data_IF_452866711322
#
_entry.id   IF_452866711322
#
_cell.length_a   1.000
_cell.length_b   1.000
_cell.length_c   1.000
_cell.angle_alpha   90.00
_cell.angle_beta   90.00
_cell.angle_gamma   90.00
#
_symmetry.space_group_name_H-M   'P 1'
#
loop_
_entity.id
_entity.type
_entity.pdbx_description
1 polymer ?
#
# COMPACT_ATOMS: atom_id res chain seq x y z
N UNK A 1 16.12 3.81 22.39
CA UNK A 1 15.22 5.41 21.91
C UNK A 1 14.20 4.44 21.09
N UNK A 2 12.93 4.29 21.65
CA UNK A 2 12.13 3.29 20.58
C UNK A 2 11.88 4.89 19.63
N UNK A 3 11.87 4.17 18.05
CA UNK A 3 11.92 5.34 16.69
C UNK A 3 10.37 5.72 17.00
N UNK A 4 9.83 6.64 17.46
CA UNK A 4 8.54 7.15 17.06
C UNK A 4 7.99 7.25 15.28
N UNK A 5 9.05 7.00 14.22
CA UNK A 5 8.67 7.02 13.62
C UNK A 5 7.83 5.19 12.57
N UNK A 6 8.37 4.44 13.33
CA UNK A 6 8.23 3.20 13.77
C UNK A 6 7.16 2.51 13.85
N UNK A 7 6.95 2.93 15.12
CA UNK A 7 5.79 2.77 16.05
C UNK A 7 4.75 3.41 15.11
N UNK A 8 4.58 4.54 14.42
CA UNK A 8 3.43 5.20 13.15
C UNK A 8 3.65 4.54 12.62
N UNK A 9 4.64 3.84 11.94
CA UNK A 9 4.28 2.99 10.64
C UNK A 9 3.40 1.92 10.78
N UNK A 10 3.92 1.31 11.69
CA UNK A 10 2.80 -0.03 12.93
C UNK A 10 1.51 0.62 12.26
N UNK A 11 1.24 1.12 13.16
CA UNK A 11 -0.23 1.64 14.06
C UNK A 11 -1.21 2.27 12.81
N UNK A 12 -0.54 3.28 11.75
CA UNK A 12 -1.12 3.24 10.49
C UNK A 12 -1.23 1.94 9.46
N UNK A 13 -0.66 1.45 9.69
CA UNK A 13 -0.48 -0.16 9.21
C UNK A 13 -1.62 -0.72 9.66
N UNK A 14 -1.94 -1.03 10.51
CA UNK A 14 -3.08 -1.47 11.66
C UNK A 14 -4.36 -1.08 11.20
N UNK A 15 -4.29 0.18 11.28
CA UNK A 15 -5.70 0.54 11.19
C UNK A 15 -5.90 0.97 9.88
N UNK A 16 -5.30 0.56 8.62
CA UNK A 16 -5.69 0.31 7.25
C UNK A 16 -6.52 -1.07 7.17
N UNK A 17 -5.86 -2.06 7.98
CA UNK A 17 -6.64 -3.23 7.39
C UNK A 17 -7.89 -3.34 9.09
N UNK A 18 -8.36 -2.74 9.72
CA UNK A 18 -9.27 -2.81 11.11
C UNK A 18 -10.26 -2.89 9.96
N UNK A 19 -11.18 -3.23 8.69
CA UNK A 19 -12.08 -3.25 7.78
C UNK A 19 -11.71 -5.60 8.17
N UNK A 20 -10.99 -5.20 7.66
CA UNK A 20 -10.17 -6.88 7.55
C UNK A 20 -10.47 -7.69 9.43
N UNK A 21 -10.21 -6.75 10.18
CA UNK A 21 -9.99 -7.83 11.59
C UNK A 21 -11.60 -7.63 12.02
N UNK A 22 -12.37 -6.82 11.59
CA UNK A 22 -13.73 -6.52 11.84
C UNK A 22 -14.53 -8.20 11.29
N UNK A 23 -14.05 -7.97 9.93
CA UNK A 23 -14.60 -9.53 8.97
C UNK A 23 -14.12 -10.68 9.94
N UNK A 24 -13.00 -10.99 10.39
CA UNK A 24 -12.44 -11.99 10.98
C UNK A 24 -12.77 -12.27 11.92
N UNK A 25 -13.37 -11.20 12.67
CA UNK A 25 -14.25 -11.40 14.02
C UNK A 25 -15.47 -11.66 14.05
N UNK A 26 -16.18 -11.45 12.93
CA UNK A 26 -17.14 -11.61 12.86
C UNK A 26 -17.34 -13.21 12.25
N UNK A 27 -16.41 -14.10 11.44
CA UNK A 27 -16.10 -15.44 10.73
C UNK A 27 -15.70 -16.57 11.56
N UNK A 28 -16.20 -17.66 11.35
CA UNK A 28 -15.56 -18.35 11.53
C UNK A 28 -13.84 -19.14 10.84
N UNK A 29 -12.81 -19.22 10.84
CA UNK A 29 -11.59 -19.34 10.31
C UNK A 29 -11.58 -20.03 8.92
N UNK A 30 -12.54 -20.82 8.79
CA UNK A 30 -12.65 -21.77 7.69
C UNK A 30 -13.26 -20.87 6.39
N UNK A 31 -14.82 -19.91 6.72
CA UNK A 31 -15.46 -18.72 6.10
C UNK A 31 -14.44 -17.81 5.64
N UNK A 32 -13.76 -16.81 6.78
CA UNK A 32 -12.83 -16.05 6.18
C UNK A 32 -11.46 -16.70 5.05
N UNK A 33 -11.09 -17.55 5.48
CA UNK A 33 -10.06 -18.01 4.43
C UNK A 33 -10.95 -18.32 3.24
N UNK A 34 -12.07 -19.16 3.39
CA UNK A 34 -12.72 -19.27 1.86
C UNK A 34 -12.92 -18.22 1.21
N UNK A 35 -13.66 -17.25 1.97
CA UNK A 35 -13.81 -15.51 1.43
C UNK A 35 -12.80 -14.86 0.83
N UNK A 36 -11.29 -14.65 1.79
CA UNK A 36 -10.38 -14.47 1.56
C UNK A 36 -9.81 -14.93 0.24
N UNK A 37 -9.56 -16.26 0.04
CA UNK A 37 -9.53 -16.58 -1.38
C UNK A 37 -10.56 -16.45 -2.34
N UNK A 38 -11.53 -16.41 -2.21
CA UNK A 38 -12.63 -15.93 -3.26
C UNK A 38 -12.41 -14.61 -3.61
N UNK A 39 -12.52 -13.30 -2.52
CA UNK A 39 -11.55 -12.15 -3.24
C UNK A 39 -10.25 -11.78 -4.08
N UNK A 40 -9.58 -12.93 -3.35
CA UNK A 40 -8.28 -13.07 -4.78
C UNK A 40 -8.58 -13.31 -6.25
N UNK A 41 -9.34 -14.76 -6.17
CA UNK A 41 -9.94 -15.01 -7.33
C UNK A 41 -10.46 -14.48 -8.26
N UNK A 42 -11.03 -13.64 -7.80
CA UNK A 42 -11.82 -12.97 -8.27
C UNK A 42 -10.69 -11.46 -9.83
N UNK A 43 -9.55 -11.34 -9.13
CA UNK A 43 -8.59 -10.49 -9.49
C UNK A 43 -7.53 -11.23 -10.06
N UNK A 44 -6.95 -12.37 -9.59
CA UNK A 44 -6.11 -13.10 -9.93
C UNK A 44 -6.56 -14.68 -10.85
N UNK A 45 -6.06 -14.59 -11.66
CA UNK A 45 -6.68 -16.64 -12.63
C UNK A 45 -4.67 -17.38 -12.45
N UNK A 46 -4.03 -17.08 -11.58
CA UNK A 46 -2.75 -17.91 -11.24
C UNK A 46 -3.36 -18.13 -9.40
N UNK A 47 -4.57 -18.78 -9.72
CA UNK A 47 -5.12 -19.45 -8.53
C UNK A 47 -3.78 -20.25 -7.26
N UNK A 48 -2.73 -20.42 -8.20
CA UNK A 48 -1.69 -21.18 -7.47
C UNK A 48 -1.09 -20.68 -6.32
N UNK A 49 -0.81 -19.10 -6.41
CA UNK A 49 -0.51 -18.30 -5.55
C UNK A 49 -1.55 -18.18 -4.28
N UNK A 50 -2.29 -17.91 -4.36
CA UNK A 50 -3.19 -17.41 -3.82
C UNK A 50 -3.32 -17.91 -1.49
N UNK A 51 -3.02 -19.44 -2.06
CA UNK A 51 -2.72 -20.23 -0.70
C UNK A 51 -1.47 -19.77 0.27
N UNK A 52 -0.43 -19.56 -0.75
CA UNK A 52 1.07 -18.94 -0.50
C UNK A 52 0.77 -17.87 0.12
N UNK A 53 -0.19 -16.40 -0.35
CA UNK A 53 -0.01 -15.16 -0.03
C UNK A 53 -0.88 -15.65 1.27
N UNK A 54 -2.12 -16.24 1.11
CA UNK A 54 -3.22 -16.51 2.65
C UNK A 54 -2.11 -16.77 3.56
N UNK A 55 -1.40 -17.82 3.65
CA UNK A 55 -0.29 -18.96 4.30
C UNK A 55 0.88 -18.08 5.16
N UNK A 56 1.45 -17.28 4.38
CA UNK A 56 2.24 -16.48 4.52
C UNK A 56 1.79 -14.40 5.29
N UNK A 57 0.50 -14.40 4.99
CA UNK A 57 0.45 -13.05 5.75
C UNK A 57 0.63 -12.47 4.36
N UNK A 58 1.51 -12.57 3.53
CA UNK A 58 1.55 -11.53 2.79
C UNK A 58 0.36 -10.83 2.21
N UNK A 59 0.11 -9.51 1.52
CA UNK A 59 -0.94 -8.95 1.13
C UNK A 59 -2.50 -9.02 1.94
N UNK A 60 -1.66 -8.89 2.84
CA UNK A 60 -2.88 -8.71 4.34
C UNK A 60 -3.63 -7.24 3.80
N UNK A 61 -2.73 -6.22 3.88
CA UNK A 61 -3.68 -4.97 3.22
C UNK A 61 -4.15 -4.64 2.28
N UNK A 62 -3.19 -5.38 0.81
CA UNK A 62 -4.74 -5.60 -0.44
C UNK A 62 -5.58 -6.51 -0.35
N UNK A 63 -5.84 -7.72 0.50
CA UNK A 63 -7.17 -8.24 0.91
C UNK A 63 -8.24 -7.26 1.73
N UNK A 64 -7.71 -6.30 2.26
CA UNK A 64 -8.63 -5.57 3.89
C UNK A 64 -9.11 -4.71 2.30
N UNK A 65 -8.63 -4.31 1.35
CA UNK A 65 -8.53 -3.06 0.91
C UNK A 65 -9.58 -3.39 -0.38
N UNK A 66 -9.39 -4.87 -1.49
CA UNK A 66 -10.40 -5.29 -2.21
C UNK A 66 -11.56 -6.33 -1.97
N UNK A 67 -11.56 -6.31 -0.57
CA UNK A 67 -13.19 -7.04 0.50
C UNK A 67 -13.83 -5.38 0.47
N UNK A 68 -12.96 -4.43 0.93
CA UNK A 68 -14.17 -3.30 1.52
C UNK A 68 -14.51 -2.28 0.42
N UNK A 69 -13.69 -2.92 -0.68
CA UNK A 69 -13.91 -2.03 -2.25
C UNK A 69 -14.44 -2.94 -3.05
N UNK A 70 -15.35 -4.21 -2.37
CA UNK A 70 -15.81 -5.31 -3.13
C UNK A 70 -17.47 -4.55 -4.02
N UNK A 71 -18.07 -3.77 -3.55
CA UNK A 71 -19.28 -3.71 -4.08
C UNK A 71 -19.39 -2.39 -4.57
N UNK A 72 -17.70 -1.43 -4.95
CA UNK A 72 -17.71 -0.08 -5.40
C UNK A 72 -17.42 -0.48 -6.68
N UNK A 73 -18.47 -0.14 -7.79
CA UNK A 73 -18.19 -0.84 -9.35
C UNK A 73 -17.18 0.42 -9.82
N UNK A 74 -17.24 1.68 -9.08
CA UNK A 74 -15.81 2.46 -9.72
C UNK A 74 -14.61 2.44 -9.47
N UNK A 75 -14.17 1.38 -8.25
CA UNK A 75 -12.81 0.78 -7.84
C UNK A 75 -12.88 -1.01 -8.33
N UNK A 76 -13.63 -1.50 -8.75
CA UNK A 76 -13.44 -2.89 -9.67
C UNK A 76 -13.68 -2.53 -10.87
N UNK A 77 -14.14 -1.94 -11.30
CA UNK A 77 -14.27 -2.35 -12.63
C UNK A 77 -13.01 -1.52 -13.49
N UNK A 78 -12.45 -0.35 -13.22
CA UNK A 78 -11.35 -0.50 -13.73
C UNK A 78 -9.86 -1.58 -13.59
N UNK A 79 -10.09 -2.11 -12.20
CA UNK A 79 -9.02 -2.89 -11.80
C UNK A 79 -9.21 -4.22 -12.98
N UNK A 80 -10.70 -4.71 -12.74
CA UNK A 80 -10.62 -5.83 -13.47
C UNK A 80 -10.43 -5.39 -15.14
N UNK A 81 -10.67 -4.26 -15.61
CA UNK A 81 -10.37 -3.85 -16.77
C UNK A 81 -8.68 -4.03 -17.61
N UNK A 82 -8.10 -3.01 -16.34
CA UNK A 82 -6.52 -3.15 -16.57
C UNK A 82 -5.94 -4.65 -15.88
N UNK A 83 -6.31 -5.50 -15.05
CA UNK A 83 -5.37 -7.02 -15.10
C UNK A 83 -6.03 -7.30 -16.26
N UNK A 84 -7.47 -7.40 -16.89
CA UNK A 84 -7.80 -8.03 -18.43
C UNK A 84 -6.43 -8.19 -19.60
N UNK A 85 -5.94 -6.06 -19.38
CA UNK A 85 -5.54 -6.01 -20.44
C UNK A 85 -3.75 -6.17 -20.39
N UNK A 86 -3.63 -6.18 -18.76
CA UNK A 86 -2.14 -6.99 -19.06
C UNK A 86 -1.93 -8.16 -19.37
N UNK A 87 -3.15 -9.09 -18.93
CA UNK A 87 -3.12 -10.29 -19.57
C UNK A 87 -2.50 -10.25 -20.94
N UNK A 88 -3.44 -9.83 -21.70
CA UNK A 88 -3.43 -9.47 -23.09
C UNK A 88 -2.06 -9.00 -23.27
N UNK A 89 -1.93 -7.99 -23.06
CA UNK A 89 -0.19 -7.62 -22.95
C UNK A 89 0.97 -8.58 -22.71
N UNK A 90 0.73 -9.57 -21.77
CA UNK A 90 1.37 -10.67 -21.92
C UNK A 90 1.69 -11.73 -22.31
N UNK A 91 0.08 -11.71 -22.98
CA UNK A 91 0.15 -12.72 -23.91
C UNK A 91 0.63 -12.52 -25.27
N UNK A 92 0.41 -11.04 -25.95
CA UNK A 92 0.79 -10.45 -27.36
C UNK A 92 2.17 -9.98 -27.60
N UNK A 93 2.74 -9.45 -26.36
CA UNK A 93 3.49 -8.38 -26.28
C UNK A 93 4.33 -8.53 -25.24
N UNK A 94 4.78 -10.23 -25.12
CA UNK A 94 5.43 -10.96 -23.70
C UNK A 94 6.96 -10.37 -23.01
N UNK A 95 7.51 -10.36 -24.29
CA UNK A 95 9.03 -9.86 -23.97
C UNK A 95 8.54 -8.19 -23.11
N UNK A 96 8.45 -7.24 -24.31
CA UNK A 96 8.43 -5.98 -23.33
C UNK A 96 7.29 -5.78 -22.16
N UNK A 97 6.39 -6.59 -21.98
CA UNK A 97 5.54 -6.79 -20.76
C UNK A 97 6.66 -7.16 -19.94
N UNK A 98 7.15 -7.84 -19.79
CA UNK A 98 8.23 -8.46 -18.49
C UNK A 98 9.11 -7.50 -18.53
N UNK A 99 9.91 -6.90 -19.56
CA UNK A 99 10.88 -5.58 -19.39
C UNK A 99 10.24 -4.79 -18.96
N UNK A 100 8.82 -4.35 -18.57
CA UNK A 100 8.01 -3.17 -18.17
C UNK A 100 7.86 -3.40 -16.88
N UNK A 101 7.47 -4.99 -16.40
CA UNK A 101 7.48 -4.97 -14.65
C UNK A 101 8.91 -5.05 -13.95
N UNK A 102 9.53 -5.54 -15.13
CA UNK A 102 11.11 -6.25 -14.33
C UNK A 102 11.98 -4.60 -13.85
N UNK A 103 11.53 -3.46 -15.36
CA UNK A 103 11.91 -2.19 -14.82
C UNK A 103 10.71 -1.23 -13.98
N UNK A 104 9.83 -1.49 -13.77
CA UNK A 104 9.06 -0.48 -12.77
C UNK A 104 8.91 -1.31 -11.17
N UNK A 105 9.61 -2.46 -10.95
CA UNK A 105 9.66 -3.05 -9.73
C UNK A 105 10.42 -2.29 -9.01
N UNK A 106 11.80 -1.59 -8.94
CA UNK A 106 12.50 -1.31 -8.15
C UNK A 106 11.45 0.22 -7.88
N UNK A 107 11.24 1.16 -8.87
CA UNK A 107 10.61 2.15 -9.23
C UNK A 107 9.38 2.22 -8.20
N UNK A 108 8.45 1.51 -8.13
CA UNK A 108 7.39 1.24 -7.25
C UNK A 108 7.59 1.16 -5.66
N UNK A 109 8.74 0.88 -5.62
CA UNK A 109 9.16 -0.12 -4.25
C UNK A 109 9.52 1.27 -3.52
N UNK A 110 10.64 2.19 -3.90
CA UNK A 110 10.75 3.65 -3.92
C UNK A 110 9.66 4.65 -3.44
N UNK A 111 9.00 4.70 -4.81
CA UNK A 111 7.80 5.25 -4.53
C UNK A 111 6.76 5.31 -3.25
N UNK A 112 6.68 3.46 -2.73
CA UNK A 112 6.04 3.06 -1.83
C UNK A 112 7.07 3.70 -0.41
N UNK A 113 8.41 3.74 -0.23
CA UNK A 113 8.92 4.00 0.66
C UNK A 113 8.45 5.83 0.65
N UNK A 114 8.65 6.56 -0.34
CA UNK A 114 8.56 7.91 -0.53
C UNK A 114 6.91 8.09 -0.04
N UNK A 115 6.08 7.23 -0.18
CA UNK A 115 4.53 7.91 0.21
C UNK A 115 4.37 7.20 2.06
N UNK A 116 5.57 6.65 2.53
CA UNK A 116 5.79 6.32 4.12
C UNK A 116 6.02 7.51 4.62
N UNK A 117 7.49 8.02 4.05
CA UNK A 117 8.24 9.51 3.95
C UNK A 117 6.81 10.42 4.42
N UNK A 118 6.03 10.88 3.50
CA UNK A 118 5.74 12.18 3.07
C UNK A 118 4.34 11.61 4.04
N UNK A 119 3.60 10.43 4.57
CA UNK A 119 2.16 10.44 5.50
C UNK A 119 3.20 10.37 7.11
N UNK A 120 4.53 10.26 7.44
CA UNK A 120 5.36 10.34 8.25
C UNK A 120 5.66 11.79 8.64
N UNK A 121 6.14 12.34 7.86
CA UNK A 121 6.68 13.98 7.44
C UNK A 121 5.49 14.90 8.22
N UNK A 122 4.20 15.07 7.29
CA UNK A 122 2.94 15.65 7.91
C UNK A 122 2.19 15.20 8.80
N UNK A 123 2.40 14.03 9.65
CA UNK A 123 1.58 14.39 10.93
C UNK A 123 1.48 15.35 12.03
N UNK A 124 0.43 15.57 12.17
CA UNK A 124 -0.25 16.71 12.92
C UNK A 124 0.07 16.91 14.44
N UNK A 125 1.49 16.40 14.68
CA UNK A 125 1.73 17.25 16.27
C UNK A 125 1.71 18.08 16.29
N UNK A 126 1.28 19.11 15.89
CA UNK A 126 1.61 20.61 16.25
C UNK A 126 0.07 21.49 16.31
N UNK A 127 -0.01 22.26 16.76
CA UNK A 127 -1.25 23.11 17.19
C UNK A 127 -1.19 24.25 15.84
N UNK A 128 -1.49 23.99 14.88
CA UNK A 128 -1.53 24.42 13.82
C UNK A 128 -2.90 25.17 13.25
N UNK A 129 -2.23 26.92 12.73
CA UNK A 129 -3.90 27.60 12.55
C UNK A 129 -4.47 26.63 10.85
N UNK A 130 -5.49 27.12 10.75
CA UNK A 130 -6.13 26.61 9.71
C UNK A 130 -5.58 27.02 8.38
N UNK A 131 -5.02 27.98 8.20
CA UNK A 131 -4.03 28.37 6.75
C UNK A 131 -2.57 27.64 6.95
N UNK A 132 -1.69 27.07 8.09
CA UNK A 132 -0.82 25.96 7.58
C UNK A 132 -1.52 24.89 7.86
N UNK A 133 -2.60 23.96 8.13
CA UNK A 133 -3.32 23.30 7.69
C UNK A 133 -3.50 22.99 6.46
N UNK A 134 -4.00 24.02 5.78
CA UNK A 134 -4.63 24.06 4.19
C UNK A 134 -2.90 23.72 3.83
N UNK A 135 -1.93 24.75 4.35
CA UNK A 135 -0.93 24.40 3.28
C UNK A 135 -0.40 23.00 3.29
N UNK A 136 -0.28 22.47 5.00
CA UNK A 136 0.31 21.42 4.63
C UNK A 136 -0.34 20.13 3.79
N UNK A 137 -1.54 20.10 4.02
CA UNK A 137 -2.35 19.09 3.02
C UNK A 137 -1.99 19.91 1.67
N UNK A 138 -1.47 20.71 0.66
CA UNK A 138 -1.37 20.75 -0.14
C UNK A 138 -0.22 20.38 -0.70
N UNK A 139 1.02 20.73 0.14
CA UNK A 139 2.19 19.95 0.29
C UNK A 139 2.29 18.27 0.13
N UNK A 140 1.39 17.79 1.33
CA UNK A 140 1.79 16.43 1.09
C UNK A 140 0.95 15.94 -0.20
N UNK A 141 -0.11 16.61 -0.68
CA UNK A 141 -0.82 16.04 -2.03
C UNK A 141 0.36 16.08 -3.22
N UNK A 142 1.09 17.46 -3.53
CA UNK A 142 2.19 17.71 -4.18
C UNK A 142 2.98 16.56 -4.22
N UNK A 143 3.53 16.41 -2.93
CA UNK A 143 4.59 15.26 -2.65
C UNK A 143 3.90 13.91 -3.11
N UNK A 144 2.73 13.56 -2.60
CA UNK A 144 1.98 11.89 -2.69
C UNK A 144 1.61 12.27 -4.17
N UNK A 145 1.71 13.25 -4.90
CA UNK A 145 1.12 12.60 -6.39
C UNK A 145 2.55 12.99 -7.48
N UNK A 146 3.59 13.52 -7.36
CA UNK A 146 5.26 13.30 -8.00
C UNK A 146 5.61 12.01 -7.74
N UNK A 147 5.93 11.56 -6.24
CA UNK A 147 6.66 10.77 -5.75
C UNK A 147 6.17 9.07 -5.75
N UNK A 148 4.59 9.41 -5.76
CA UNK A 148 4.01 7.68 -5.97
C UNK A 148 2.88 7.68 -6.71
N UNK A 149 1.96 8.59 -7.46
CA UNK A 149 1.05 8.13 -8.21
C UNK A 149 1.35 8.25 -9.28
N UNK A 150 2.16 9.23 -9.82
CA UNK A 150 2.78 9.39 -11.17
C UNK A 150 3.53 8.30 -11.80
N UNK A 151 4.44 8.01 -11.18
CA UNK A 151 5.31 6.63 -11.16
C UNK A 151 4.66 5.66 -11.23
N UNK A 152 3.57 4.89 -10.46
CA UNK A 152 2.49 4.03 -10.48
C UNK A 152 1.13 3.52 -11.89
N UNK A 153 0.98 5.26 -11.86
CA UNK A 153 -0.08 5.61 -12.98
C UNK A 153 0.77 5.17 -14.58
N UNK A 154 2.12 5.80 -14.53
CA UNK A 154 3.24 5.38 -15.98
C UNK A 154 3.21 3.48 -16.05
N UNK A 155 3.37 2.78 -14.72
CA UNK A 155 3.32 1.61 -15.16
C UNK A 155 2.16 0.98 -15.87
N UNK A 156 0.95 1.90 -14.81
CA UNK A 156 -0.74 1.30 -15.37
C UNK A 156 -0.57 1.59 -16.78
N UNK A 157 -0.37 2.97 -16.98
CA UNK A 157 -0.23 3.45 -18.73
C UNK A 157 0.33 2.62 -19.88
N UNK A 158 1.74 2.16 -19.43
CA UNK A 158 2.74 1.47 -19.91
C UNK A 158 2.02 0.28 -20.70
N UNK A 159 1.12 -0.71 -19.25
CA UNK A 159 0.82 -1.49 -19.79
C UNK A 159 -0.23 -1.68 -20.44
N UNK A 160 -0.91 -0.50 -20.57
CA UNK A 160 -2.44 -0.63 -21.65
C UNK A 160 -1.89 -0.19 -23.10
N UNK A 161 -0.29 0.34 -23.23
CA UNK A 161 -0.30 1.04 -24.50
C UNK A 161 0.55 -0.42 -25.12
N UNK A 162 0.97 -2.13 -24.27
CA UNK A 162 0.90 -3.52 -24.69
C UNK A 162 0.19 -4.17 -24.80
N UNK A 163 -0.98 -3.20 -24.54
CA UNK A 163 -2.02 -4.72 -24.99
C UNK A 163 -3.10 -4.09 -26.36
N UNK A 164 -2.77 -4.91 -26.98
CA UNK A 164 -3.41 -4.88 -28.63
C UNK A 164 -5.23 -4.45 -28.52
N UNK A 165 -5.71 -4.61 -27.49
CA UNK A 165 -7.39 -4.40 -27.02
C UNK A 165 -7.56 -3.36 -26.54
N UNK A 166 -6.26 -2.36 -26.21
CA UNK A 166 -6.37 -1.20 -25.28
C UNK A 166 -6.41 -0.20 -26.32
N UNK A 167 -7.23 0.92 -26.29
CA UNK A 167 -7.48 2.34 -26.92
C UNK A 167 -6.48 2.75 -27.02
N UNK A 168 -5.38 2.47 -26.28
CA UNK A 168 -3.72 3.40 -26.34
C UNK A 168 -2.94 2.53 -26.57
N UNK A 169 -3.44 1.31 -27.13
CA UNK A 169 -2.33 0.21 -28.23
C UNK A 169 -1.54 1.21 -28.98
N UNK A 170 0.07 1.02 -28.81
CA UNK A 170 1.28 1.65 -29.51
C UNK A 170 0.93 3.06 -29.34
N UNK A 171 0.53 3.63 -28.48
CA UNK A 171 0.99 5.22 -28.01
C UNK A 171 2.11 5.57 -27.60
N UNK A 172 2.59 6.47 -27.51
CA UNK A 172 4.05 7.31 -27.04
C UNK A 172 3.88 6.87 -25.58
N UNK A 173 5.01 6.14 -24.97
CA UNK A 173 4.78 6.02 -23.75
C UNK A 173 5.54 6.97 -22.72
N UNK A 174 6.33 8.03 -23.47
CA UNK A 174 7.16 9.04 -22.77
C UNK A 174 6.63 10.24 -23.42
N UNK A 175 4.76 10.34 -22.46
CA UNK A 175 4.04 12.00 -22.50
C UNK A 175 4.27 11.91 -21.09
N UNK A 176 3.90 13.19 -21.29
CA UNK A 176 3.56 14.71 -19.76
C UNK A 176 2.74 13.95 -19.23
N UNK A 177 2.45 13.82 -17.57
CA UNK A 177 1.70 13.85 -16.80
C UNK A 177 0.18 13.82 -16.87
N UNK A 178 0.16 15.27 -17.49
CA UNK A 178 -1.18 15.73 -17.65
C UNK A 178 -1.66 15.50 -19.13
N UNK A 179 -1.00 15.02 -20.19
CA UNK A 179 -1.14 14.01 -21.29
C UNK A 179 -1.48 12.40 -20.65
N UNK A 180 -1.36 11.71 -20.11
CA UNK A 180 -1.56 10.25 -19.76
C UNK A 180 -3.06 10.60 -19.03
N UNK A 181 -2.77 11.24 -17.99
CA UNK A 181 -4.55 11.63 -17.26
C UNK A 181 -5.88 11.34 -18.01
N UNK A 182 -5.18 12.57 -19.01
CA UNK A 182 -6.21 13.20 -20.28
C UNK A 182 -6.55 11.86 -21.12
N UNK A 183 -5.59 11.08 -21.56
CA UNK A 183 -5.75 10.01 -22.68
C UNK A 183 -6.80 9.10 -21.17
N UNK A 184 -6.21 8.66 -20.12
CA UNK A 184 -6.66 7.37 -19.72
C UNK A 184 -8.29 7.95 -19.05
N UNK A 185 -8.49 9.03 -18.49
CA UNK A 185 -10.22 9.52 -18.47
C UNK A 185 -10.53 9.75 -19.97
N UNK A 186 -10.02 9.71 -20.98
CA UNK A 186 -10.77 9.48 -22.10
C UNK A 186 -11.03 8.21 -22.35
N UNK A 187 -10.36 6.49 -21.88
CA UNK A 187 -10.90 5.34 -22.17
C UNK A 187 -12.09 5.04 -21.25
N UNK A 188 -12.89 6.10 -20.74
CA UNK A 188 -14.06 5.91 -19.69
C UNK A 188 -13.84 5.02 -18.32
N UNK A 189 -13.34 3.83 -18.65
CA UNK A 189 -13.37 2.85 -17.39
C UNK A 189 -12.44 3.65 -16.35
N UNK A 190 -11.45 4.89 -16.82
CA UNK A 190 -10.70 5.18 -15.86
C UNK A 190 -11.29 6.72 -15.38
N UNK A 191 -12.57 7.16 -15.50
CA UNK A 191 -12.99 8.28 -15.66
C UNK A 191 -13.31 9.01 -13.92
N UNK A 192 -14.20 8.03 -13.89
CA UNK A 192 -14.38 8.45 -12.54
C UNK A 192 -13.06 8.49 -11.16
N UNK A 193 -12.50 6.99 -11.33
CA UNK A 193 -11.45 7.27 -10.72
C UNK A 193 -10.39 8.12 -10.62
N UNK A 194 -10.19 9.14 -11.63
CA UNK A 194 -9.12 10.21 -11.91
C UNK A 194 -9.34 11.29 -12.26
N UNK A 195 -10.85 11.42 -11.71
CA UNK A 195 -11.40 12.78 -11.54
C UNK A 195 -12.75 12.96 -11.07
N UNK A 196 -13.61 11.99 -11.50
CA UNK A 196 -15.09 12.19 -10.67
C UNK A 196 -14.88 11.91 -9.15
N UNK A 197 -14.26 10.94 -8.54
CA UNK A 197 -13.90 10.46 -7.57
C UNK A 197 -13.45 11.86 -6.78
N UNK A 198 -12.49 12.79 -7.54
CA UNK A 198 -11.51 13.47 -6.80
C UNK A 198 -12.48 15.00 -7.03
N UNK A 199 -12.98 15.12 -6.57
CA UNK A 199 -14.34 16.01 -6.90
C UNK A 199 -14.74 16.49 -8.36
N UNK A 200 -14.39 15.87 -9.41
CA UNK A 200 -14.46 16.57 -10.63
C UNK A 200 -13.31 16.85 -11.19
N UNK A 201 -12.32 17.22 -10.25
CA UNK A 201 -10.81 17.46 -11.00
C UNK A 201 -9.90 16.76 -11.01
N UNK A 202 -9.42 16.70 -12.43
CA UNK A 202 -8.79 15.60 -13.07
C UNK A 202 -7.22 16.24 -11.44
N UNK A 203 -6.47 14.37 -11.45
CA UNK A 203 -5.57 14.12 -10.50
C UNK A 203 -4.82 15.12 -11.12
N UNK A 204 -4.20 15.49 -12.18
CA UNK A 204 -2.94 16.57 -13.23
C UNK A 204 -3.12 18.00 -12.64
N UNK A 205 -4.40 18.06 -12.23
CA UNK A 205 -4.85 19.65 -11.75
C UNK A 205 -4.57 19.78 -10.31
N UNK A 206 -5.07 18.65 -9.87
CA UNK A 206 -4.36 18.74 -8.03
C UNK A 206 -3.13 18.41 -7.62
N UNK A 207 -1.97 18.27 -8.99
CA UNK A 207 -0.71 17.96 -8.78
C UNK A 207 -0.74 20.05 -9.14
N UNK A 208 -0.99 20.52 -9.76
CA UNK A 208 -0.75 21.85 -10.61
C UNK A 208 -1.17 22.53 -9.85
N UNK A 209 -2.21 22.78 -8.47
CA UNK A 209 -2.70 23.07 -7.49
C UNK A 209 -1.55 23.59 -6.43
N UNK A 210 -1.49 22.20 -5.80
CA UNK A 210 -0.30 21.74 -5.04
C UNK A 210 0.95 22.49 -5.15
N UNK A 211 1.77 22.25 -6.90
CA UNK A 211 2.92 22.30 -6.71
C UNK A 211 2.87 23.96 -7.17
N UNK A 212 2.23 24.71 -7.75
CA UNK A 212 2.42 25.81 -8.29
C UNK A 212 1.72 26.96 -7.20
N UNK A 213 1.05 26.46 -5.76
CA UNK A 213 0.48 27.02 -4.57
C UNK A 213 -0.67 27.92 -5.34
N UNK A 214 -1.51 27.18 -6.58
CA UNK A 214 -2.13 28.10 -7.11
C UNK A 214 -3.89 27.84 -5.86
N UNK A 215 -3.55 28.38 -4.67
CA UNK A 215 -4.45 28.18 -3.71
C UNK A 215 -4.53 29.24 -2.48
N UNK A 216 -5.52 30.05 -1.94
CA UNK A 216 -5.22 30.92 -0.74
C UNK A 216 -6.28 30.77 0.35
N UNK A 217 -5.98 30.63 1.54
CA UNK A 217 -6.85 30.42 2.45
C UNK A 217 -7.74 31.87 2.78
N UNK A 218 -9.22 32.03 3.07
CA UNK A 218 -9.79 32.99 3.20
C UNK A 218 -10.45 33.33 4.68
N UNK A 219 -9.54 33.83 5.31
CA UNK A 219 -9.99 33.84 7.07
C UNK A 219 -11.44 34.03 7.32
N UNK A 220 -12.14 34.68 6.47
CA UNK A 220 -13.40 35.57 6.83
C UNK A 220 -14.43 34.28 6.42
N UNK A 221 -14.45 33.65 5.22
CA UNK A 221 -15.20 32.25 4.93
C UNK A 221 -14.60 31.21 5.86
N UNK A 222 -13.73 30.70 6.49
CA UNK A 222 -13.10 29.74 6.93
C UNK A 222 -12.63 28.75 5.29
N UNK A 223 -12.15 29.14 4.12
CA UNK A 223 -12.31 28.19 3.14
C UNK A 223 -11.06 28.09 2.28
N UNK A 224 -10.72 27.57 1.55
CA UNK A 224 -9.36 27.81 0.54
C UNK A 224 -10.10 27.91 -0.65
N UNK A 225 -9.47 29.06 -1.62
CA UNK A 225 -10.19 29.26 -2.96
C UNK A 225 -8.96 28.59 -3.95
N UNK A 226 -9.20 27.39 -4.45
CA UNK A 226 -8.26 27.20 -5.41
C UNK A 226 -8.42 27.05 -6.60
N UNK A 227 -7.04 27.61 -7.57
CA UNK A 227 -7.49 28.06 -8.85
C UNK A 227 -6.87 27.22 -9.94
N UNK A 228 -7.34 27.12 -10.75
CA UNK A 228 -6.71 25.46 -12.18
C UNK A 228 -7.16 26.22 -13.58
N UNK A 229 -6.67 25.40 -14.27
CA UNK A 229 -7.21 25.01 -15.86
C UNK A 229 -6.90 27.28 -16.28
N UNK A 230 -7.56 27.36 -17.32
CA UNK A 230 -8.21 28.72 -17.75
C UNK A 230 -8.64 29.44 -16.70
N UNK A 231 -8.55 29.72 -15.56
CA UNK A 231 -9.23 30.38 -14.67
C UNK A 231 -10.09 29.67 -14.07
N UNK A 232 -10.31 28.39 -13.60
CA UNK A 232 -11.19 28.21 -12.91
C UNK A 232 -10.98 28.35 -11.49
N UNK A 233 -12.05 27.95 -10.79
CA UNK A 233 -12.06 28.31 -9.47
C UNK A 233 -12.94 27.58 -8.77
N UNK A 234 -12.30 27.32 -7.31
CA UNK A 234 -13.40 26.27 -6.12
C UNK A 234 -13.34 26.76 -5.00
N UNK A 235 -14.29 26.60 -4.03
CA UNK A 235 -14.48 27.04 -2.74
C UNK A 235 -14.18 25.94 -1.96
N UNK A 236 -13.30 25.37 -0.94
CA UNK A 236 -13.37 24.03 0.00
C UNK A 236 -13.07 24.44 1.37
N UNK A 237 -13.50 23.87 2.00
CA UNK A 237 -13.74 23.86 3.60
C UNK A 237 -12.01 22.72 3.74
N UNK A 238 -12.06 22.88 4.76
CA UNK A 238 -10.97 22.13 5.48
C UNK A 238 -10.71 20.89 5.51
N UNK A 239 -12.02 20.53 6.07
CA UNK A 239 -12.48 18.90 6.13
C UNK A 239 -12.61 18.22 4.70
N UNK A 240 -12.72 19.25 3.64
CA UNK A 240 -13.25 18.89 2.26
C UNK A 240 -11.45 18.61 1.59
N UNK A 241 -10.55 19.07 1.89
CA UNK A 241 -9.45 19.33 1.50
C UNK A 241 -8.50 17.76 2.37
N UNK A 242 -9.30 17.53 3.12
CA UNK A 242 -8.58 16.20 4.52
C UNK A 242 -9.52 14.86 3.53
N UNK A 243 -10.85 15.69 2.98
CA UNK A 243 -11.47 14.02 3.12
C UNK A 243 -10.24 13.89 1.20
N UNK A 244 -10.30 15.03 0.35
CA UNK A 244 -9.54 14.83 -0.74
C UNK A 244 -8.30 13.89 -0.61
N UNK A 245 -7.58 14.05 0.54
CA UNK A 245 -5.71 13.20 0.87
C UNK A 245 -6.69 12.06 1.29
N UNK A 246 -7.23 11.46 2.10
CA UNK A 246 -8.02 10.26 2.12
C UNK A 246 -8.40 9.61 0.65
N UNK A 247 -8.87 10.26 -0.30
CA UNK A 247 -9.33 9.65 -1.77
C UNK A 247 -8.17 9.57 -2.09
N UNK A 248 -6.95 10.28 -2.55
CA UNK A 248 -6.16 9.96 -2.51
C UNK A 248 -5.05 8.88 -2.21
N UNK A 249 -5.88 8.37 -0.79
CA UNK A 249 -4.88 7.72 -0.43
C UNK A 249 -5.22 5.69 -1.12
N UNK A 250 -6.53 6.54 -1.00
CA UNK A 250 -7.50 5.11 -1.55
C UNK A 250 -7.41 4.88 -2.79
N UNK A 251 -6.61 6.17 -4.12
CA UNK A 251 -5.94 5.78 -5.45
C UNK A 251 -5.20 5.61 -5.07
N UNK A 252 -4.00 5.75 -4.59
CA UNK A 252 -2.36 5.02 -4.09
C UNK A 252 -2.72 3.72 -4.16
N UNK A 253 -3.93 3.39 -2.66
CA UNK A 253 -4.11 1.73 -2.97
C UNK A 253 -4.30 1.10 -4.29
N UNK A 254 -5.25 1.47 -4.98
CA UNK A 254 -5.69 0.94 -6.07
C UNK A 254 -4.28 0.69 -7.32
N UNK A 255 -3.96 1.88 -7.26
CA UNK A 255 -1.92 1.61 -8.00
C UNK A 255 -1.12 0.85 -7.74
N UNK A 256 -1.34 0.45 -6.16
CA UNK A 256 -0.60 -0.47 -5.71
C UNK A 256 -1.08 -1.73 -5.92
N UNK A 257 -2.37 -1.86 -6.05
CA UNK A 257 -2.71 -2.92 -6.34
C UNK A 257 -2.40 -3.56 -7.99
N UNK A 258 -2.73 -2.50 -8.67
CA UNK A 258 -2.47 -2.88 -10.19
C UNK A 258 -0.77 -3.31 -10.08
N UNK A 259 -0.37 -3.18 -9.58
CA UNK A 259 1.15 -3.53 -10.00
C UNK A 259 1.37 -4.59 -8.69
N UNK A 260 0.90 -5.14 -7.73
CA UNK A 260 0.99 -6.22 -7.09
C UNK A 260 0.80 -7.59 -7.67
N UNK A 261 -0.83 -6.93 -8.01
CA UNK A 261 -1.59 -8.28 -8.72
C UNK A 261 -1.17 -8.74 -10.36
N UNK A 262 -0.74 -7.68 -10.73
CA UNK A 262 0.31 -8.07 -12.02
C UNK A 262 1.63 -8.91 -11.37
N UNK A 263 2.50 -8.53 -10.71
CA UNK A 263 3.32 -9.24 -10.61
C UNK A 263 2.72 -10.44 -9.90
N UNK A 264 2.23 -11.06 -8.80
CA UNK A 264 1.62 -12.10 -8.07
C UNK A 264 1.12 -12.85 -9.29
N UNK A 265 0.47 -12.05 -10.66
CA UNK A 265 0.12 -13.45 -11.80
C UNK A 265 1.32 -13.65 -12.46
N UNK A 266 1.79 -13.18 -13.03
CA UNK A 266 2.98 -13.49 -13.80
C UNK A 266 4.43 -13.88 -13.16
N UNK A 267 4.15 -13.92 -11.87
CA UNK A 267 5.70 -14.25 -10.78
C UNK A 267 6.40 -15.52 -11.53
N UNK A 268 5.76 -16.51 -12.03
CA UNK A 268 6.64 -17.65 -13.04
C UNK A 268 7.49 -17.17 -14.08
N UNK A 269 6.87 -16.28 -14.66
CA UNK A 269 7.87 -15.33 -15.65
C UNK A 269 8.44 -14.34 -15.46
N UNK A 270 9.07 -14.11 -14.27
CA UNK A 270 9.94 -13.28 -14.42
C UNK A 270 10.60 -12.86 -13.33
N UNK A 271 11.64 -12.35 -13.53
CA UNK A 271 13.25 -12.79 -13.44
C UNK A 271 13.88 -11.28 -12.50
N UNK A 272 13.65 -11.14 -11.67
CA UNK A 272 13.92 -10.04 -10.87
C UNK A 272 15.51 -10.43 -10.52
N UNK A 273 16.98 -9.78 -10.85
CA UNK A 273 17.88 -9.84 -9.91
C UNK A 273 17.66 -10.00 -8.65
N UNK A 274 18.64 -10.45 -7.85
CA UNK A 274 18.67 -10.19 -6.33
C UNK A 274 18.74 -8.78 -5.60
N UNK A 275 19.43 -8.35 -6.54
CA UNK A 275 19.61 -6.79 -6.48
C UNK A 275 19.02 -5.84 -6.45
N UNK A 276 17.60 -6.07 -7.45
CA UNK A 276 16.59 -5.27 -7.62
C UNK A 276 15.19 -5.91 -6.48
N UNK A 277 15.22 -7.21 -5.42
CA UNK A 277 14.78 -7.59 -4.75
C UNK A 277 15.15 -7.14 -3.73
N UNK A 278 15.15 -5.85 -3.23
CA UNK A 278 15.37 -5.31 -2.17
C UNK A 278 14.03 -4.31 -1.47
N UNK A 279 13.83 -4.49 -0.28
CA UNK A 279 12.35 -4.63 0.11
C UNK A 279 12.80 -3.91 1.61
N UNK A 280 12.49 -2.70 1.72
CA UNK A 280 12.67 -1.94 3.14
C UNK A 280 12.62 -2.50 3.97
N UNK A 281 13.37 -2.75 5.72
CA UNK A 281 12.58 -2.40 7.20
C UNK A 281 11.44 -1.57 7.04
N UNK A 282 11.16 -0.57 7.10
CA UNK A 282 9.72 0.16 6.77
C UNK A 282 8.45 -0.69 6.42
N UNK A 283 8.80 -1.20 4.79
CA UNK A 283 7.81 -2.33 4.49
C UNK A 283 7.78 -3.32 4.96
N UNK A 284 8.78 -4.44 5.37
CA UNK A 284 8.36 -5.08 6.52
C UNK A 284 8.04 -4.88 7.95
N UNK A 285 8.20 -3.60 8.69
CA UNK A 285 7.44 -3.27 9.51
C UNK A 285 5.86 -2.57 9.44
N UNK A 286 5.25 -2.50 8.30
CA UNK A 286 4.33 -2.05 7.62
C UNK A 286 3.47 -3.40 7.85
N UNK A 287 4.49 -4.53 6.72
CA UNK A 287 3.50 -5.84 6.78
C UNK A 287 3.19 -6.47 7.94
N UNK A 288 3.78 -6.08 9.03
CA UNK A 288 4.16 -6.77 10.26
C UNK A 288 2.88 -6.22 11.13
N UNK A 289 2.42 -4.83 10.98
CA UNK A 289 1.69 -4.03 11.42
C UNK A 289 0.37 -4.03 10.86
N UNK A 290 0.28 -5.09 10.03
CA UNK A 290 -1.03 -5.38 9.08
C UNK A 290 -1.60 -7.22 9.76
N UNK A 291 -0.76 -8.00 9.59
CA UNK A 291 -0.63 -9.22 10.12
C UNK A 291 -0.59 -9.58 11.64
N UNK A 292 -0.10 -9.20 12.04
CA UNK A 292 -0.14 -9.14 13.57
C UNK A 292 -1.73 -8.50 14.51
N UNK A 293 -1.97 -7.41 14.28
CA UNK A 293 -3.37 -7.21 14.36
C UNK A 293 -4.78 -8.06 13.88
N UNK A 294 -4.22 -8.66 12.63
CA UNK A 294 -5.60 -10.18 11.89
C UNK A 294 -5.30 -11.44 12.84
N UNK A 295 -3.92 -11.43 13.70
CA UNK A 295 -4.29 -12.85 14.62
C UNK A 295 -3.82 -12.43 16.24
N UNK A 296 -4.62 -10.84 16.30
CA UNK A 296 -5.34 -11.13 17.97
C UNK A 296 -3.53 -10.37 18.57
N UNK A 297 -2.43 -9.96 17.52
CA UNK A 297 -1.27 -9.55 18.35
C UNK A 297 -1.39 -7.70 18.15
N UNK A 298 -0.58 -7.26 18.87
CA UNK A 298 -0.69 -5.94 18.61
C UNK A 298 1.04 -5.66 18.96
N UNK A 299 2.12 -4.56 18.19
CA UNK A 299 2.98 -3.99 18.36
C UNK A 299 3.45 -2.97 19.95
N UNK A 300 3.59 -3.43 21.03
CA UNK A 300 3.96 -2.34 21.85
C UNK A 300 4.82 -1.54 21.86
N UNK A 301 5.93 -1.93 21.01
CA UNK A 301 7.27 -1.48 21.18
C UNK A 301 8.33 -2.01 20.00
N UNK A 302 9.36 -1.21 19.37
CA UNK A 302 10.55 -1.86 18.53
C UNK A 302 11.46 -1.13 19.39
N UNK A 303 12.59 -1.40 19.45
CA UNK A 303 13.63 -1.09 20.26
C UNK A 303 14.94 -1.26 19.10
N UNK A 304 15.62 -0.16 18.41
CA UNK A 304 16.88 -0.56 17.71
C UNK A 304 18.17 0.10 18.15
N UNK A 305 19.08 -1.21 18.27
CA UNK A 305 20.28 -0.99 18.48
C UNK A 305 21.07 -1.46 17.41
N UNK A 306 21.88 -0.41 16.59
CA UNK A 306 22.50 -0.37 15.06
C UNK A 306 21.72 -1.50 14.54
N UNK A 307 22.35 -2.92 13.91
CA UNK A 307 21.60 -3.78 13.26
C UNK A 307 20.91 -4.74 14.23
N UNK A 308 20.79 -4.75 15.70
CA UNK A 308 19.39 -5.92 16.17
C UNK A 308 18.54 -4.64 16.90
N UNK A 309 17.18 -5.65 16.39
CA UNK A 309 16.21 -4.78 16.56
C UNK A 309 15.28 -5.95 17.78
N UNK A 310 14.42 -5.25 18.73
CA UNK A 310 13.62 -5.70 19.54
C UNK A 310 12.06 -5.55 19.27
N UNK A 311 11.53 -6.30 18.89
CA UNK A 311 10.42 -6.28 18.85
C UNK A 311 9.36 -6.81 19.39
N UNK A 312 8.84 -5.83 20.76
CA UNK A 312 7.63 -6.35 21.41
C UNK A 312 6.39 -6.27 21.44
N UNK A 313 5.84 -7.58 21.24
CA UNK A 313 4.58 -8.43 21.04
C UNK A 313 3.79 -8.47 22.52
N UNK A 314 2.19 -7.55 21.90
CA UNK A 314 1.44 -8.33 22.59
C UNK A 314 0.79 -8.81 22.49
N UNK A 315 0.15 -10.43 23.06
CA UNK A 315 -0.80 -11.22 22.80
C UNK A 315 -2.00 -10.66 23.68
N UNK A 316 -3.18 -10.12 22.56
CA UNK A 316 -4.32 -9.32 22.96
C UNK A 316 -5.40 -10.60 23.14
N UNK A 317 -5.20 -11.48 23.06
CA UNK A 317 -5.94 -12.35 23.34
C UNK A 317 -5.75 -13.85 24.37
N UNK A 318 -4.82 -13.80 24.49
CA UNK A 318 -4.31 -14.50 25.80
C UNK A 318 -4.43 -16.07 25.61
N UNK A 319 -3.62 -16.11 24.08
CA UNK A 319 -3.21 -17.16 23.32
C UNK A 319 -2.03 -17.88 23.91
N UNK A 320 -1.01 -17.37 24.19
CA UNK A 320 0.11 -17.72 25.36
C UNK A 320 1.15 -17.84 24.42
N UNK A 321 1.96 -18.97 24.81
CA UNK A 321 2.87 -19.43 24.27
C UNK A 321 3.25 -20.52 22.61
N UNK A 322 1.96 -21.25 23.04
CA UNK A 322 1.52 -22.05 22.12
C UNK A 322 1.05 -21.42 20.93
N UNK A 323 -0.16 -20.83 21.00
CA UNK A 323 -0.85 -19.98 20.09
C UNK A 323 0.03 -19.00 19.35
N UNK A 324 0.78 -18.12 20.15
CA UNK A 324 1.77 -17.96 20.01
C UNK A 324 2.81 -17.94 18.67
N UNK A 325 3.38 -19.48 18.85
CA UNK A 325 4.15 -20.56 18.29
C UNK A 325 3.11 -20.79 16.68
N UNK A 326 1.95 -21.17 17.00
CA UNK A 326 1.57 -21.55 15.66
C UNK A 326 1.09 -20.18 14.80
N UNK A 327 1.04 -19.19 15.49
CA UNK A 327 0.98 -17.75 14.61
C UNK A 327 2.77 -17.66 14.03
N UNK A 328 3.28 -18.29 14.58
CA UNK A 328 4.57 -17.20 13.73
C UNK A 328 4.86 -17.91 12.75
N UNK A 329 4.81 -18.91 11.99
CA UNK A 329 4.97 -19.73 11.06
C UNK A 329 4.19 -18.80 9.98
N UNK A 330 3.43 -17.98 10.34
CA UNK A 330 2.62 -17.13 9.11
C UNK A 330 2.96 -15.55 9.06
N UNK A 331 4.06 -15.69 10.68
CA UNK A 331 4.69 -14.55 9.90
C UNK A 331 6.04 -14.74 9.86
N UNK A 332 6.76 -15.62 10.08
CA UNK A 332 7.89 -16.17 9.83
C UNK A 332 8.65 -15.39 8.41
N UNK A 333 8.11 -15.47 6.94
CA UNK A 333 8.27 -14.71 5.94
C UNK A 333 8.97 -13.33 5.93
N UNK A 334 8.14 -12.74 6.77
CA UNK A 334 8.34 -11.05 7.04
C UNK A 334 9.26 -11.08 8.27
N UNK A 335 9.50 -12.05 9.32
CA UNK A 335 10.70 -11.93 10.12
C UNK A 335 12.14 -12.35 9.27
N UNK A 336 11.90 -13.11 8.23
CA UNK A 336 12.99 -13.52 7.42
C UNK A 336 13.49 -12.50 6.51
N UNK A 337 12.56 -11.63 6.54
CA UNK A 337 13.19 -10.00 4.94
C UNK A 337 13.89 -9.27 6.00
N UNK A 338 13.56 -9.07 7.33
CA UNK A 338 14.68 -8.16 7.98
C UNK A 338 16.14 -9.02 8.14
N UNK A 339 15.98 -10.26 8.03
CA UNK A 339 17.41 -11.10 7.94
C UNK A 339 17.90 -10.63 6.61
N UNK A 340 17.32 -10.68 5.59
CA UNK A 340 17.98 -10.81 4.27
C UNK A 340 18.30 -9.18 4.14
N UNK A 341 18.01 -8.03 5.08
CA UNK A 341 18.13 -6.73 5.13
C UNK A 341 19.36 -6.41 6.04
N UNK A 342 19.92 -7.75 6.96
CA UNK A 342 21.19 -7.53 7.48
C UNK A 342 20.91 -7.65 8.97
N UNK A 343 19.44 -7.76 9.36
CA UNK A 343 18.90 -7.41 10.54
C UNK A 343 18.53 -8.43 11.60
N UNK A 344 19.27 -8.01 12.69
CA UNK A 344 19.74 -9.46 13.87
C UNK A 344 18.00 -8.95 14.15
N UNK A 345 16.88 -9.84 14.58
CA UNK A 345 15.64 -9.85 15.04
C UNK A 345 15.42 -10.65 16.82
N UNK A 346 15.38 -9.64 17.54
CA UNK A 346 14.53 -10.28 18.70
C UNK A 346 13.02 -10.12 19.28
N UNK A 347 12.48 -11.06 19.12
CA UNK A 347 10.67 -10.66 19.60
C UNK A 347 10.45 -11.47 21.04
N UNK A 348 10.19 -10.76 21.06
CA UNK A 348 9.40 -10.64 23.09
C UNK A 348 7.94 -10.20 23.02
N UNK A 349 7.41 -11.75 23.64
CA UNK A 349 6.12 -11.75 23.49
C UNK A 349 5.90 -11.07 25.34
N UNK A 350 4.78 -10.36 25.13
CA UNK A 350 4.15 -9.97 26.25
C UNK A 350 2.72 -10.19 26.80
N UNK A 351 1.80 -10.72 27.85
CA UNK A 351 0.18 -10.82 27.83
C UNK A 351 -0.37 -9.52 28.45
N UNK A 352 -2.05 -9.83 28.05
CA UNK A 352 -2.46 -8.93 28.49
C UNK A 352 -1.82 -7.99 28.79
N UNK A 353 -1.54 -8.23 30.16
CA UNK A 353 -0.70 -7.44 31.51
C UNK A 353 0.06 -6.82 30.56
N UNK A 354 0.90 -6.87 30.09
CA UNK A 354 1.89 -6.44 29.62
C UNK A 354 3.36 -6.84 30.65
N UNK A 355 3.25 -8.29 30.48
CA UNK A 355 4.50 -8.77 31.50
C UNK A 355 4.91 -9.88 30.14
N UNK A 356 6.37 -9.79 30.26
CA UNK A 356 6.97 -10.52 29.72
C UNK A 356 7.11 -11.98 29.66
N UNK A 357 6.26 -12.64 28.92
CA UNK A 357 5.94 -14.42 28.80
C UNK A 357 7.42 -14.64 28.38
N UNK A 358 7.55 -14.91 27.26
CA UNK A 358 8.93 -15.21 25.80
C UNK A 358 9.44 -14.49 25.57
N UNK A 359 11.03 -14.72 25.04
CA UNK A 359 11.56 -14.46 24.34
C UNK A 359 12.16 -15.15 23.10
N UNK A 360 12.36 -14.90 21.50
CA UNK A 360 12.68 -15.68 20.27
C UNK A 360 13.35 -14.85 19.79
N UNK A 361 14.87 -15.52 19.66
CA UNK A 361 16.56 -15.11 18.64
C UNK A 361 16.06 -15.47 17.67
N UNK A 362 15.80 -14.94 16.17
CA UNK A 362 16.49 -14.81 15.16
C UNK A 362 17.48 -14.85 14.30
N UNK A 363 18.14 -15.63 14.91
CA UNK A 363 19.70 -15.95 14.81
C UNK A 363 20.02 -16.44 13.17
N UNK A 364 20.83 -15.95 12.45
CA UNK A 364 21.57 -16.79 11.11
C UNK A 364 21.55 -17.67 10.49
N UNK A 365 21.19 -19.21 11.55
CA UNK A 365 21.04 -20.20 10.74
C UNK A 365 19.85 -20.40 10.31
N UNK A 366 19.54 -20.36 8.78
CA UNK A 366 18.72 -20.80 7.68
C UNK A 366 18.80 -22.20 7.98
N UNK A 367 18.52 -22.96 8.70
CA UNK A 367 18.10 -24.58 9.16
C UNK A 367 16.82 -24.45 10.05
N UNK A 368 16.23 -25.54 9.58
CA UNK A 368 14.85 -26.22 10.25
C UNK A 368 15.35 -26.68 11.64
N UNK A 369 15.98 -25.54 12.58
CA UNK A 369 15.80 -25.67 13.67
C UNK A 369 15.93 -24.76 14.60
N UNK A 370 14.30 -23.88 14.51
CA UNK A 370 13.63 -22.66 15.01
C UNK A 370 13.34 -23.31 16.47
N UNK A 371 13.48 -24.28 16.87
CA UNK A 371 13.64 -24.36 18.35
C UNK A 371 14.66 -24.87 19.44
N UNK A 372 15.53 -23.38 19.75
CA UNK A 372 15.89 -23.22 21.05
C UNK A 372 15.05 -22.47 21.76
N UNK A 373 13.92 -23.02 22.45
CA UNK A 373 13.20 -22.78 23.56
C UNK A 373 14.56 -23.07 24.78
N UNK A 374 14.67 -21.24 25.18
CA UNK A 374 15.20 -21.67 26.71
C UNK A 374 13.80 -21.14 27.45
#
# INVERSE_FOLDING_TARGET
>A
MSSFRDMKVIKDSSSDINYLIQMKSSLTDLEFETLSFFHFSNYLKNKKVIPAILNNGNYTYELSIIWKMANEAWFTNPLQYFLSHARNAFENNRSEFIDSIESYYPIVHESLENYHDTCFLYNENHELQNREIARSYFRMMGDMIESTHYLLLRFVYNTLTLSNKSEIFKKDRNISFGKMIAELINMGNFNFLLKGYLNNIPLNQWRNISQHSSYKYNPKKGEVICTYGKNLSIDMKLNDLRDLIIKLNTLQQWLKICFDFTYLEFMDSITLSPKTLRVSNESWLSQLGNILPLNGYSILDVNKILDHWTIKIKDNNNLGIEGFKNSVELFMPILKGFYLNKIKLTIELFNINEKSIQKLYLESKIRTDIYQLK
#
